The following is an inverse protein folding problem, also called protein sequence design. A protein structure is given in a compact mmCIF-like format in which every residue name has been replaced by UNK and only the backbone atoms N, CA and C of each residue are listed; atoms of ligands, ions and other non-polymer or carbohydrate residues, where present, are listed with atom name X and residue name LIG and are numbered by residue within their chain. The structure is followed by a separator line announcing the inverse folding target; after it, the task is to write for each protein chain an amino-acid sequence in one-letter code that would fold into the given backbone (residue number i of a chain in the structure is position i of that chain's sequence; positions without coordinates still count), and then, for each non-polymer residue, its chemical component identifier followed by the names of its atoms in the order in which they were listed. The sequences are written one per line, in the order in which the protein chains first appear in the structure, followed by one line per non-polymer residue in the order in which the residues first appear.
data_IF_139833899177
#
_entry.id   IF_139833899177
#
_cell.length_a   1.000
_cell.length_b   1.000
_cell.length_c   1.000
_cell.angle_alpha   90.00
_cell.angle_beta   90.00
_cell.angle_gamma   90.00
#
_symmetry.space_group_name_H-M   'P 1'
#
loop_
_entity.id
_entity.type
_entity.pdbx_description
1 polymer ?
#
# COMPACT_ATOMS: atom_id res chain seq x y z
N UNK A 1 12.25 13.83 1.62
CA UNK A 1 11.07 14.45 2.35
C UNK A 1 12.33 16.00 3.35
N UNK A 2 12.82 15.27 3.81
CA UNK A 2 14.18 16.05 5.02
C UNK A 2 14.81 16.89 4.06
N UNK A 3 15.51 16.61 2.55
CA UNK A 3 16.58 17.65 1.68
C UNK A 3 15.34 18.29 0.95
N UNK A 4 14.00 18.58 1.17
CA UNK A 4 12.98 19.37 0.31
C UNK A 4 12.95 20.36 1.72
N UNK A 5 12.63 19.92 2.50
CA UNK A 5 12.32 20.82 3.93
C UNK A 5 13.25 21.39 4.08
N UNK A 6 15.19 20.91 4.45
CA UNK A 6 16.01 21.50 4.82
C UNK A 6 16.50 22.61 3.40
N UNK A 7 16.01 22.87 2.20
CA UNK A 7 16.06 23.38 1.01
C UNK A 7 15.07 24.85 1.16
N UNK A 8 13.70 24.17 1.42
CA UNK A 8 12.85 25.13 1.94
C UNK A 8 13.49 26.38 2.81
N UNK A 9 13.34 25.62 4.50
CA UNK A 9 14.57 26.77 5.32
C UNK A 9 15.85 27.50 5.04
N UNK A 10 16.09 26.66 3.65
CA UNK A 10 17.42 27.79 3.83
C UNK A 10 16.95 29.00 2.73
N UNK A 11 16.21 28.43 1.82
CA UNK A 11 15.23 29.74 1.21
C UNK A 11 14.75 30.22 1.74
N UNK A 12 13.72 30.68 2.92
CA UNK A 12 13.61 30.94 3.39
C UNK A 12 14.45 32.45 4.40
N UNK A 13 15.50 31.57 4.64
CA UNK A 13 16.16 32.24 5.35
C UNK A 13 17.46 33.51 4.39
N UNK A 14 17.70 32.94 3.17
CA UNK A 14 17.60 33.84 2.29
C UNK A 14 16.54 34.92 1.93
N UNK A 15 15.37 34.61 1.55
CA UNK A 15 14.73 36.15 1.87
C UNK A 15 14.46 36.85 2.44
N UNK A 16 14.29 36.29 4.17
CA UNK A 16 14.72 36.89 4.89
C UNK A 16 15.50 38.12 5.12
N UNK A 17 16.72 37.59 4.70
CA UNK A 17 17.90 38.67 4.43
C UNK A 17 18.05 39.29 3.47
N UNK A 18 17.80 39.24 2.40
CA UNK A 18 17.04 39.94 1.24
C UNK A 18 16.16 41.31 1.38
N UNK A 19 15.28 40.82 2.18
CA UNK A 19 14.19 41.48 2.51
C UNK A 19 14.46 42.26 3.43
N UNK A 20 15.39 41.84 4.65
CA UNK A 20 15.91 42.93 5.89
C UNK A 20 16.72 44.13 5.55
N UNK A 21 17.63 43.47 4.20
CA UNK A 21 18.95 44.98 3.71
C UNK A 21 17.27 45.58 2.83
N UNK A 22 16.51 45.29 2.76
CA UNK A 22 15.65 46.03 1.68
C UNK A 22 15.06 47.30 2.52
N UNK A 23 14.10 46.84 3.35
CA UNK A 23 13.73 47.18 4.88
C UNK A 23 14.40 48.46 5.26
N UNK A 24 15.69 47.88 5.72
CA UNK A 24 16.53 49.05 6.07
C UNK A 24 17.16 50.04 5.54
N UNK A 25 17.15 49.77 4.18
CA UNK A 25 17.27 51.00 3.44
C UNK A 25 16.41 51.79 3.24
N UNK A 26 15.47 51.34 2.86
CA UNK A 26 13.84 51.85 2.57
C UNK A 26 13.84 52.99 3.95
N UNK A 27 13.46 52.01 5.02
CA UNK A 27 12.86 52.33 6.48
C UNK A 27 14.21 54.05 6.91
N UNK A 28 15.80 53.67 6.77
CA UNK A 28 16.57 54.35 6.87
C UNK A 28 16.09 55.87 6.16
N UNK A 29 15.98 55.51 5.03
CA UNK A 29 15.38 56.77 3.95
C UNK A 29 14.48 57.81 4.47
N UNK A 30 13.44 57.10 5.06
CA UNK A 30 12.37 58.20 5.83
C UNK A 30 12.11 58.08 7.47
N UNK A 31 13.46 57.77 7.99
CA UNK A 31 13.92 58.44 9.37
C UNK A 31 12.86 57.06 10.20
N UNK A 32 12.10 56.17 9.83
CA UNK A 32 11.69 55.15 10.27
C UNK A 32 12.36 54.19 11.38
N UNK A 33 12.67 54.05 12.53
CA UNK A 33 13.31 52.99 13.46
C UNK A 33 13.37 51.36 12.72
N UNK A 34 14.32 51.13 12.30
CA UNK A 34 14.50 49.29 11.48
C UNK A 34 14.22 48.65 12.64
N UNK A 35 13.22 47.38 12.65
CA UNK A 35 13.10 46.34 13.68
C UNK A 35 15.01 45.92 13.74
N UNK A 36 14.99 44.94 15.06
CA UNK A 36 16.33 44.10 14.96
C UNK A 36 15.75 42.96 14.07
N UNK A 37 17.21 42.79 13.72
CA UNK A 37 17.36 41.34 12.82
C UNK A 37 16.77 40.33 13.29
N UNK A 38 17.06 40.06 14.72
CA UNK A 38 16.31 38.80 15.40
C UNK A 38 14.81 39.08 15.31
N UNK A 39 13.93 39.95 15.30
CA UNK A 39 12.82 40.21 15.11
C UNK A 39 11.90 39.88 13.87
N UNK A 40 12.72 40.95 13.07
CA UNK A 40 12.44 40.75 11.03
C UNK A 40 12.45 39.64 11.05
N UNK A 41 13.69 38.29 11.10
CA UNK A 41 13.25 36.74 10.39
C UNK A 41 12.15 36.25 11.34
N UNK A 42 11.91 36.18 12.52
CA UNK A 42 10.95 36.15 13.47
C UNK A 42 9.60 36.28 12.46
N UNK A 43 9.12 37.29 12.10
CA UNK A 43 7.88 38.23 11.35
C UNK A 43 7.83 37.17 9.98
N UNK A 44 9.10 36.89 9.22
CA UNK A 44 9.16 36.30 8.01
C UNK A 44 8.85 34.78 8.10
N UNK A 45 9.69 34.44 9.26
CA UNK A 45 8.92 32.93 9.47
C UNK A 45 7.95 32.65 9.81
N UNK A 46 7.18 33.68 10.37
CA UNK A 46 5.85 33.11 10.40
C UNK A 46 4.59 33.79 9.62
N UNK A 47 5.07 34.21 8.76
CA UNK A 47 4.52 35.24 7.57
C UNK A 47 4.61 33.68 6.99
N UNK A 48 5.75 32.96 6.85
CA UNK A 48 5.67 32.02 5.79
C UNK A 48 5.23 30.70 6.16
N UNK A 49 5.40 30.44 7.25
CA UNK A 49 4.38 29.40 7.68
C UNK A 49 2.88 29.07 7.84
N UNK A 50 2.22 29.58 6.90
CA UNK A 50 0.96 30.09 6.30
C UNK A 50 1.00 29.03 5.23
N UNK A 51 1.28 29.67 3.96
CA UNK A 51 1.58 29.27 2.41
C UNK A 51 2.29 27.69 2.96
N UNK A 52 3.10 27.82 3.53
CA UNK A 52 3.70 26.24 3.60
C UNK A 52 2.85 25.40 4.13
N UNK A 53 1.97 25.60 5.28
CA UNK A 53 0.74 24.80 5.89
C UNK A 53 0.12 24.51 4.37
N UNK A 54 -0.52 25.10 3.96
CA UNK A 54 -1.17 25.34 2.99
C UNK A 54 -0.70 24.48 1.93
N UNK A 55 0.46 24.80 1.80
CA UNK A 55 1.00 24.00 0.25
C UNK A 55 0.73 22.36 0.78
N UNK A 56 1.11 22.43 1.98
CA UNK A 56 1.68 20.59 2.03
C UNK A 56 0.27 19.76 2.73
N UNK A 57 -1.15 20.95 2.89
CA UNK A 57 -2.38 20.20 3.06
C UNK A 57 -2.85 20.10 1.40
N UNK A 58 -2.28 20.80 0.78
CA UNK A 58 -3.22 21.10 -0.50
C UNK A 58 -2.40 19.41 -1.29
N UNK A 59 -0.84 19.01 -1.33
CA UNK A 59 -0.21 17.67 -1.15
C UNK A 59 -0.48 17.13 -0.74
N UNK A 60 -0.63 16.97 0.88
CA UNK A 60 -1.44 15.61 1.18
C UNK A 60 -3.17 15.33 0.60
N UNK A 61 -3.45 16.31 0.53
CA UNK A 61 -4.70 15.81 -0.56
C UNK A 61 -4.61 15.59 -1.86
N UNK A 62 -4.40 16.12 -2.45
CA UNK A 62 -3.91 15.33 -3.98
C UNK A 62 -3.15 14.25 -3.44
N UNK A 63 -2.61 13.55 -2.74
CA UNK A 63 -1.67 12.12 -2.90
C UNK A 63 -2.73 11.58 -2.31
N UNK A 64 -3.32 11.71 -1.93
CA UNK A 64 -4.75 10.94 -0.70
C UNK A 64 -5.94 10.43 -2.03
N UNK A 65 -6.60 11.29 -3.17
CA UNK A 65 -6.71 11.45 -3.63
C UNK A 65 -6.41 10.72 -4.89
N UNK A 66 -4.92 10.49 -5.84
CA UNK A 66 -4.58 9.76 -6.66
C UNK A 66 -4.48 8.57 -6.12
N UNK A 67 -4.24 7.98 -4.64
CA UNK A 67 -4.24 6.61 -4.32
C UNK A 67 -5.31 6.26 -4.09
N UNK A 68 -6.17 6.67 -4.07
CA UNK A 68 -8.20 6.54 -4.50
C UNK A 68 -8.70 5.97 -5.29
N UNK A 69 -8.07 6.75 -7.11
CA UNK A 69 -8.63 6.64 -7.66
C UNK A 69 -8.25 5.17 -8.61
N UNK A 70 -6.55 5.19 -8.11
CA UNK A 70 -5.70 3.44 -8.44
C UNK A 70 -6.50 2.37 -7.64
N UNK A 71 -6.92 2.53 -6.51
CA UNK A 71 -7.55 1.51 -6.03
C UNK A 71 -9.08 1.02 -6.54
N UNK A 72 -9.66 1.89 -7.00
CA UNK A 72 -11.34 1.80 -7.45
C UNK A 72 -10.80 1.48 -8.95
N UNK A 73 -9.97 2.14 -10.40
CA UNK A 73 -10.16 1.41 -11.30
C UNK A 73 -9.24 -0.17 -10.82
N UNK A 74 -8.58 -0.33 -10.39
CA UNK A 74 -8.13 -1.53 -9.92
C UNK A 74 -9.82 -2.58 -9.49
N UNK A 75 -10.48 -2.16 -8.42
CA UNK A 75 -11.40 -2.85 -8.22
C UNK A 75 -12.71 -3.00 -9.45
N UNK A 76 -12.97 -1.97 -10.10
CA UNK A 76 -13.39 -2.03 -10.94
C UNK A 76 -13.21 -3.58 -12.27
N UNK A 77 -12.17 -3.40 -12.69
CA UNK A 77 -11.66 -4.43 -13.49
C UNK A 77 -11.91 -6.14 -12.57
N UNK A 78 -11.66 -5.90 -11.67
CA UNK A 78 -12.24 -7.45 -11.07
C UNK A 78 -13.51 -7.83 -10.98
N UNK A 79 -14.51 -6.79 -11.00
CA UNK A 79 -15.57 -7.05 -11.06
C UNK A 79 -16.33 -7.38 -12.29
N UNK A 80 -15.85 -6.84 -13.23
CA UNK A 80 -15.85 -7.08 -14.67
C UNK A 80 -15.35 -8.57 -15.06
N UNK A 81 -14.62 -9.05 -14.50
CA UNK A 81 -13.85 -11.34 -14.47
C UNK A 81 -14.77 -11.78 -14.22
N UNK A 82 -15.33 -11.52 -12.89
CA UNK A 82 -16.06 -11.98 -12.12
C UNK A 82 -17.25 -13.08 -12.77
N UNK A 83 -17.52 -12.09 -13.31
CA UNK A 83 -19.04 -12.67 -14.18
C UNK A 83 -18.93 -13.37 -15.20
N UNK A 84 -17.33 -13.63 -15.41
CA UNK A 84 -17.03 -14.74 -17.08
C UNK A 84 -16.47 -15.96 -16.65
N UNK A 85 -16.48 -16.58 -15.61
CA UNK A 85 -16.34 -17.86 -14.82
C UNK A 85 -16.84 -18.64 -14.29
N UNK A 86 -18.18 -19.21 -14.99
CA UNK A 86 -18.82 -20.31 -14.63
C UNK A 86 -18.30 -21.75 -15.38
N UNK A 87 -17.42 -22.66 -14.46
CA UNK A 87 -16.85 -24.14 -15.20
C UNK A 87 -16.00 -24.47 -15.00
N UNK A 88 -15.35 -24.86 -14.40
CA UNK A 88 -14.66 -26.28 -13.82
C UNK A 88 -13.91 -26.27 -12.37
N UNK A 89 -14.15 -27.23 -11.53
CA UNK A 89 -13.62 -26.86 -10.30
C UNK A 89 -12.26 -28.15 -10.22
N UNK A 90 -11.15 -27.87 -10.82
CA UNK A 90 -9.93 -28.83 -10.43
C UNK A 90 -10.02 -29.21 -9.33
N UNK A 91 -9.26 -30.19 -8.80
CA UNK A 91 -8.65 -30.91 -7.18
C UNK A 91 -7.50 -30.18 -7.31
N UNK A 92 -7.37 -29.43 -6.30
CA UNK A 92 -5.58 -29.22 -5.12
C UNK A 92 -5.63 -30.13 -4.57
N UNK A 93 -3.86 -30.88 -4.92
CA UNK A 93 -3.42 -32.02 -4.10
C UNK A 93 -2.13 -31.22 -3.37
N UNK A 94 -2.31 -30.58 -2.24
CA UNK A 94 -1.34 -30.30 -1.64
C UNK A 94 -0.13 -31.08 -0.75
N UNK A 95 1.19 -31.41 -1.25
CA UNK A 95 1.90 -32.43 -0.13
C UNK A 95 2.51 -31.77 0.60
N UNK A 96 2.61 -32.02 2.12
CA UNK A 96 3.18 -31.76 2.78
C UNK A 96 4.76 -31.95 2.37
N UNK A 97 5.95 -31.69 3.35
CA UNK A 97 6.86 -32.24 4.11
C UNK A 97 7.14 -33.65 4.14
N UNK A 98 5.84 -34.11 5.37
CA UNK A 98 5.42 -35.47 5.34
C UNK A 98 5.16 -36.16 4.80
N UNK A 99 5.51 -37.44 4.79
CA UNK A 99 5.32 -38.76 3.59
C UNK A 99 4.03 -38.94 3.91
N UNK A 100 3.23 -38.87 4.86
CA UNK A 100 1.30 -39.34 5.12
C UNK A 100 0.64 -38.17 5.52
N UNK A 101 0.86 -37.07 4.90
CA UNK A 101 0.16 -35.56 5.47
C UNK A 101 0.12 -35.25 3.86
N UNK A 102 -1.11 -34.88 3.44
CA UNK A 102 -1.93 -34.42 2.33
C UNK A 102 -2.96 -33.38 2.45
N UNK A 103 -3.32 -32.49 1.90
CA UNK A 103 -4.89 -31.96 1.99
C UNK A 103 -5.33 -31.67 0.56
N UNK A 104 -6.20 -32.06 0.35
CA UNK A 104 -7.17 -32.68 -0.57
C UNK A 104 -8.38 -31.41 -0.91
N UNK A 105 -8.77 -30.57 -1.54
CA UNK A 105 -9.91 -29.09 -1.54
C UNK A 105 -9.88 -29.21 -2.78
N UNK A 106 -11.06 -28.79 -3.63
CA UNK A 106 -11.58 -28.10 -4.82
C UNK A 106 -10.55 -26.70 -5.16
N UNK A 107 -9.87 -26.17 -6.21
CA UNK A 107 -9.79 -24.88 -6.41
C UNK A 107 -10.00 -24.00 -6.16
N UNK A 108 -11.81 -23.78 -6.07
CA UNK A 108 -12.66 -23.01 -5.93
C UNK A 108 -12.71 -22.65 -4.27
N UNK A 109 -12.44 -23.44 -3.43
CA UNK A 109 -12.41 -23.76 -1.90
C UNK A 109 -11.59 -22.98 -1.89
N UNK A 110 -10.30 -23.00 -2.01
CA UNK A 110 -8.62 -22.56 -1.33
C UNK A 110 -9.14 -20.76 -1.60
N UNK A 111 -9.20 -20.78 -0.24
CA UNK A 111 -8.98 -19.09 -0.55
C UNK A 111 -7.80 -18.58 -0.36
N UNK A 112 -6.79 -18.60 0.70
CA UNK A 112 -5.66 -18.70 0.89
C UNK A 112 -4.77 -19.19 1.61
N UNK A 113 -2.87 -18.91 1.76
CA UNK A 113 -2.73 -19.69 2.78
C UNK A 113 -1.67 -18.44 3.36
N UNK A 114 -1.45 -18.39 4.28
CA UNK A 114 -0.47 -17.83 5.31
C UNK A 114 1.02 -18.76 6.19
N UNK A 115 2.05 -17.58 5.90
CA UNK A 115 2.98 -18.18 6.48
C UNK A 115 3.19 -18.13 8.29
N UNK A 116 3.00 -19.10 9.12
CA UNK A 116 3.13 -19.28 10.64
C UNK A 116 4.37 -19.96 10.53
N UNK A 117 5.74 -19.30 10.93
CA UNK A 117 6.92 -19.90 11.24
C UNK A 117 7.05 -20.99 10.69
N UNK A 118 7.13 -22.24 10.60
CA UNK A 118 8.10 -23.47 10.25
C UNK A 118 6.50 -24.40 9.29
N UNK A 119 4.95 -23.64 8.99
CA UNK A 119 4.01 -24.05 8.86
C UNK A 119 3.33 -23.22 8.08
N UNK A 120 2.68 -23.76 6.94
CA UNK A 120 1.42 -22.74 6.48
C UNK A 120 -0.16 -22.94 6.95
N UNK A 121 -0.75 -22.11 7.31
CA UNK A 121 -1.72 -21.60 7.54
C UNK A 121 -2.68 -21.74 6.30
N UNK A 122 -3.15 -22.87 6.14
CA UNK A 122 -4.57 -23.04 4.64
C UNK A 122 -5.92 -22.19 5.46
N UNK A 123 -6.53 -21.14 4.56
CA UNK A 123 -7.67 -21.55 4.52
C UNK A 123 -8.96 -21.69 3.57
N UNK A 124 -9.89 -22.67 3.81
CA UNK A 124 -10.70 -22.75 2.69
C UNK A 124 -11.68 -23.17 3.02
N UNK A 125 -12.77 -22.83 2.23
CA UNK A 125 -14.08 -23.60 2.26
C UNK A 125 -14.00 -24.62 2.28
N UNK A 126 -14.87 -25.04 3.61
CA UNK A 126 -15.46 -26.96 3.57
C UNK A 126 -16.97 -26.78 3.95
N UNK A 127 -18.01 -27.29 3.26
CA UNK A 127 -19.02 -27.12 3.11
C UNK A 127 -19.59 -25.98 3.36
N UNK A 128 -19.37 -24.84 2.43
CA UNK A 128 -19.47 -23.76 2.56
C UNK A 128 -19.08 -22.54 4.11
N UNK A 129 -18.39 -23.17 4.94
CA UNK A 129 -17.74 -22.84 6.19
C UNK A 129 -16.57 -22.64 5.63
N UNK A 130 -16.04 -21.74 6.30
CA UNK A 130 -14.23 -21.30 6.35
C UNK A 130 -13.51 -21.90 7.23
N UNK A 131 -12.68 -22.71 6.89
CA UNK A 131 -12.37 -23.68 7.80
C UNK A 131 -10.63 -23.00 7.39
N UNK A 132 -9.72 -23.42 8.58
CA UNK A 132 -8.33 -23.53 8.75
C UNK A 132 -7.62 -24.47 8.44
N UNK A 133 -6.36 -25.24 7.88
CA UNK A 133 -5.55 -26.60 8.22
C UNK A 133 -4.24 -25.70 8.39
N UNK A 134 -3.30 -26.27 9.32
CA UNK A 134 -1.72 -25.87 9.38
C UNK A 134 -1.83 -27.27 9.10
N UNK A 135 -0.52 -27.01 8.24
CA UNK A 135 0.37 -27.84 7.10
C UNK A 135 1.96 -27.69 7.49
N UNK A 136 2.65 -29.15 7.49
CA UNK A 136 4.19 -28.63 7.71
C UNK A 136 4.83 -28.33 5.79
N UNK A 137 4.65 -27.36 5.52
CA UNK A 137 5.06 -26.98 4.28
C UNK A 137 5.55 -25.44 3.79
N UNK A 138 6.66 -25.52 3.28
CA UNK A 138 6.80 -23.56 3.48
C UNK A 138 5.58 -23.08 2.64
N UNK A 139 5.79 -21.94 2.60
CA UNK A 139 4.88 -20.92 1.96
C UNK A 139 5.49 -20.89 0.27
N UNK A 140 6.74 -21.13 0.22
CA UNK A 140 7.43 -21.36 -1.23
C UNK A 140 7.25 -22.10 -1.99
N UNK A 141 7.26 -24.25 -1.26
CA UNK A 141 6.70 -24.71 -1.74
C UNK A 141 5.39 -25.23 -2.25
N UNK A 142 4.64 -24.37 -1.12
CA UNK A 142 3.25 -24.51 -1.74
C UNK A 142 2.94 -23.52 -2.70
N UNK A 143 3.55 -22.43 -3.04
CA UNK A 143 3.25 -21.46 -4.46
C UNK A 143 3.69 -22.38 -5.72
N UNK A 144 4.71 -23.35 -5.40
CA UNK A 144 5.26 -23.90 -6.66
C UNK A 144 3.71 -25.00 -7.16
N UNK A 145 3.69 -25.75 -6.03
CA UNK A 145 2.41 -26.60 -6.08
C UNK A 145 1.58 -26.20 -6.97
N UNK A 146 1.20 -24.74 -6.69
CA UNK A 146 0.00 -24.43 -6.96
C UNK A 146 -0.01 -23.51 -8.63
N UNK A 147 1.02 -23.45 -8.63
CA UNK A 147 1.29 -22.73 -10.03
C UNK A 147 0.93 -22.73 -11.19
N UNK A 148 0.27 -24.46 -11.46
CA UNK A 148 -0.76 -24.76 -12.38
C UNK A 148 -2.03 -23.69 -12.66
N UNK A 149 -2.16 -23.10 -11.34
CA UNK A 149 -3.39 -22.50 -11.49
C UNK A 149 -3.07 -20.81 -11.03
N UNK A 150 -3.46 -20.38 -12.27
CA UNK A 150 -3.68 -19.04 -12.62
C UNK A 150 -4.51 -18.20 -11.88
N UNK A 151 -5.53 -18.62 -11.28
CA UNK A 151 -6.38 -17.85 -10.28
C UNK A 151 -5.56 -17.83 -9.03
N UNK A 152 -4.58 -18.33 -8.40
CA UNK A 152 -3.56 -18.48 -7.29
C UNK A 152 -2.31 -17.93 -7.36
N UNK A 153 -1.72 -16.57 -6.77
CA UNK A 153 -1.21 -16.29 -6.72
C UNK A 153 -0.10 -16.14 -5.45
N UNK A 154 1.00 -15.84 -5.59
CA UNK A 154 2.22 -15.73 -4.15
C UNK A 154 2.30 -13.94 -4.30
N UNK A 155 1.49 -13.35 -3.55
CA UNK A 155 1.71 -11.88 -3.68
C UNK A 155 2.45 -11.39 -2.70
N UNK A 156 2.86 -11.83 -1.67
CA UNK A 156 3.46 -11.68 -0.43
C UNK A 156 4.75 -12.58 -0.10
N UNK A 157 5.61 -12.31 0.78
CA UNK A 157 6.69 -13.80 1.43
C UNK A 157 5.97 -14.45 2.22
N UNK A 158 5.13 -13.91 2.82
CA UNK A 158 3.98 -14.42 3.52
C UNK A 158 2.46 -14.92 3.11
N UNK A 159 2.31 -14.35 1.51
CA UNK A 159 1.23 -15.00 1.71
C UNK A 159 0.65 -15.28 -0.25
N UNK A 160 0.09 -16.15 -0.10
CA UNK A 160 -0.67 -16.69 -1.55
C UNK A 160 -2.06 -16.89 -1.47
N UNK A 161 -3.04 -16.18 -2.65
CA UNK A 161 -4.38 -16.09 -2.36
C UNK A 161 -4.69 -16.59 -3.57
N UNK A 162 -5.83 -16.98 -3.89
CA UNK A 162 -7.00 -16.69 -5.04
C UNK A 162 -7.46 -15.65 -4.63
N UNK A 163 -7.14 -15.12 -6.22
CA UNK A 163 -7.79 -13.78 -7.01
C UNK A 163 -9.13 -13.68 -6.55
N UNK A 164 -9.81 -14.74 -7.12
CA UNK A 164 -10.97 -14.95 -7.05
C UNK A 164 -11.83 -14.21 -5.71
N UNK A 165 -11.38 -14.80 -4.96
CA UNK A 165 -11.96 -14.37 -3.47
C UNK A 165 -11.64 -13.01 -3.06
N UNK A 166 -10.50 -12.11 -4.04
CA UNK A 166 -10.36 -10.75 -3.37
C UNK A 166 -11.51 -9.92 -3.88
N UNK A 167 -12.20 -9.07 -2.53
CA UNK A 167 -13.30 -8.09 -2.31
C UNK A 167 -13.18 -6.99 -2.74
N UNK A 168 -11.89 -6.26 -2.45
CA UNK A 168 -11.19 -5.08 -2.58
C UNK A 168 -9.98 -4.93 -2.28
N UNK A 169 -9.61 -4.21 -2.76
CA UNK A 169 -8.19 -3.76 -3.37
C UNK A 169 -7.92 -2.12 -2.31
N UNK A 170 -7.23 -1.64 -1.01
CA UNK A 170 -6.87 -0.82 -0.48
C UNK A 170 -5.81 -0.25 -0.27
N UNK A 171 -5.04 0.39 -0.07
CA UNK A 171 -3.82 1.48 -0.16
C UNK A 171 -3.36 1.99 -1.03
N UNK A 172 -1.96 1.66 -1.73
CA UNK A 172 -1.52 2.76 -2.83
C UNK A 172 -0.35 2.02 -3.49
N UNK A 173 0.30 2.26 -4.64
CA UNK A 173 1.60 2.03 -5.22
C UNK A 173 2.97 1.47 -4.05
N UNK A 174 3.00 2.14 -2.77
CA UNK A 174 3.87 1.54 -2.12
C UNK A 174 3.37 0.50 -1.54
N UNK A 175 2.11 0.38 -1.36
CA UNK A 175 1.39 -0.74 -0.02
C UNK A 175 0.40 -1.34 -0.07
N UNK A 176 0.18 -2.26 -0.68
CA UNK A 176 -1.47 -2.76 -1.90
C UNK A 176 -1.61 -3.85 -0.44
N UNK A 177 -2.95 -3.97 -0.15
CA UNK A 177 -3.87 -4.45 0.81
C UNK A 177 -4.75 -4.87 0.36
N UNK A 178 -4.64 -6.49 0.48
CA UNK A 178 -6.39 -7.32 -0.71
C UNK A 178 -7.14 -7.92 0.53
N UNK A 179 -8.26 -7.05 0.55
CA UNK A 179 -9.51 -7.51 1.15
C UNK A 179 -10.03 -8.97 0.46
N UNK A 180 -10.34 -10.02 1.28
CA UNK A 180 -10.62 -11.11 0.94
C UNK A 180 -12.19 -11.38 1.16
N UNK A 181 -12.85 -12.21 1.31
CA UNK A 181 -14.02 -12.87 1.32
C UNK A 181 -13.89 -13.42 2.38
N UNK A 182 -15.05 -13.45 3.59
CA UNK A 182 -15.08 -13.71 4.86
C UNK A 182 -14.12 -13.60 5.57
N UNK A 183 -12.94 -12.64 5.75
CA UNK A 183 -11.87 -12.73 6.00
C UNK A 183 -11.44 -11.22 6.42
N UNK A 184 -11.07 -10.98 7.66
CA UNK A 184 -11.04 -9.75 8.27
C UNK A 184 -10.03 -9.03 8.24
N UNK A 185 -8.74 -9.82 8.25
CA UNK A 185 -7.46 -9.60 8.01
C UNK A 185 -7.29 -8.81 6.44
N UNK A 186 -6.64 -7.96 6.03
CA UNK A 186 -6.08 -7.47 4.48
C UNK A 186 -4.68 -8.50 4.63
N UNK A 187 -5.07 -9.34 3.26
CA UNK A 187 -3.83 -9.60 3.02
C UNK A 187 -2.49 -8.49 2.36
N UNK A 188 -1.43 -8.43 2.62
CA UNK A 188 -0.31 -7.60 2.28
C UNK A 188 0.08 -7.75 0.69
N UNK A 189 0.48 -6.80 0.08
CA UNK A 189 1.00 -7.06 -1.42
C UNK A 189 2.85 -7.11 -0.76
N UNK A 190 3.31 -7.72 -1.61
CA UNK A 190 5.00 -7.36 -1.66
C UNK A 190 5.33 -5.74 -2.84
N UNK A 191 6.24 -5.08 -2.72
CA UNK A 191 6.18 -3.81 -3.71
C UNK A 191 7.06 -4.30 -4.74
N UNK A 192 7.76 -5.12 -5.27
CA UNK A 192 7.87 -6.32 -6.01
C UNK A 192 6.95 -6.97 -6.98
N UNK A 193 5.83 -7.28 -6.18
CA UNK A 193 4.46 -8.29 -6.96
C UNK A 193 4.00 -7.26 -7.93
N UNK A 194 3.81 -7.34 -9.60
CA UNK A 194 3.65 -6.34 -10.43
C UNK A 194 1.64 -7.44 -9.88
N UNK A 195 1.26 -5.78 -10.24
CA UNK A 195 -0.01 -5.72 -9.51
C UNK A 195 -1.07 -6.11 -10.38
N UNK A 196 -0.46 -6.20 -12.23
CA UNK A 196 -1.60 -6.70 -13.07
C UNK A 196 -1.78 -8.24 -13.07
N UNK A 197 -0.58 -8.67 -12.48
CA UNK A 197 -1.18 -10.60 -12.75
C UNK A 197 -2.34 -10.45 -11.54
N UNK A 198 -2.70 -9.82 -10.88
CA UNK A 198 -4.05 -9.89 -9.87
C UNK A 198 -5.18 -9.80 -11.14
N UNK A 199 -5.08 -9.15 -12.43
CA UNK A 199 -6.01 -8.69 -13.70
C UNK A 199 -5.53 -10.38 -14.40
N UNK A 200 -4.46 -10.78 -14.83
CA UNK A 200 -4.21 -11.87 -16.05
C UNK A 200 -4.81 -13.14 -15.53
#
# INVERSE_FOLDING_TARGET
MVKQILLLLINTLVIAGINYEYSHRFLSAIHIQTPNLLNFIFITFSVALIPITFLVFIMSSYLKKWTQESAIELNKEMLKRKNNQAGNNPVLTLNTDLKNERLVICKNDFLFAKSEDNYTLIHYFKDQKLTSQLLRISLKSLAQQLEVFPSIVRCHRSYVINKEYITKISGNARSYLLHLKDHQEPAPVSRSFPIEKLYS
#
